data_IF_764014237828
#
_entry.id   IF_764014237828
#
_cell.length_a   1.000
_cell.length_b   1.000
_cell.length_c   1.000
_cell.angle_alpha   90.00
_cell.angle_beta   90.00
_cell.angle_gamma   90.00
#
_symmetry.space_group_name_H-M   'P 1'
#
loop_
_entity.id
_entity.type
_entity.pdbx_description
1 polymer ?
#
# COMPACT_ATOMS: atom_id res chain seq x y z
N UNK A 1 14.85 -15.91 14.28
CA UNK A 1 14.22 -14.28 14.94
C UNK A 1 14.25 -13.00 14.26
N UNK A 2 13.25 -12.81 14.01
CA UNK A 2 13.15 -11.33 13.64
C UNK A 2 13.46 -9.72 14.10
N UNK A 3 13.82 -9.12 13.54
CA UNK A 3 13.46 -7.90 14.12
C UNK A 3 12.02 -7.13 13.84
N UNK A 4 11.71 -6.13 14.48
CA UNK A 4 10.79 -5.33 14.46
C UNK A 4 9.97 -5.05 12.94
N UNK A 5 11.61 -4.27 12.39
CA UNK A 5 11.58 -4.13 11.16
C UNK A 5 11.27 -5.13 10.06
N UNK A 6 11.90 -5.82 10.29
CA UNK A 6 11.92 -7.09 9.53
C UNK A 6 10.39 -7.77 8.96
N UNK A 7 9.81 -7.43 10.42
CA UNK A 7 8.09 -7.92 10.45
C UNK A 7 7.41 -7.07 9.56
N UNK A 8 7.57 -6.06 9.68
CA UNK A 8 6.95 -4.80 8.98
C UNK A 8 7.23 -4.99 7.54
N UNK A 9 8.80 -5.36 6.96
CA UNK A 9 8.98 -5.83 5.59
C UNK A 9 8.17 -6.80 5.41
N UNK A 10 8.46 -7.52 5.99
CA UNK A 10 7.21 -9.17 5.44
C UNK A 10 5.84 -8.74 4.95
N UNK A 11 5.57 -8.00 6.06
CA UNK A 11 3.68 -7.34 6.14
C UNK A 11 4.05 -6.58 4.53
N UNK A 12 4.79 -5.60 4.29
CA UNK A 12 4.38 -5.64 3.27
C UNK A 12 4.77 -5.84 1.83
N UNK A 13 5.30 -6.64 1.82
CA UNK A 13 6.07 -7.98 1.31
C UNK A 13 4.68 -8.82 0.92
N UNK A 14 4.10 -9.13 1.73
CA UNK A 14 2.50 -10.05 1.56
C UNK A 14 1.90 -9.07 1.15
N UNK A 15 1.84 -7.68 1.29
CA UNK A 15 0.56 -7.17 1.14
C UNK A 15 0.76 -6.98 -0.76
N UNK A 16 1.87 -6.98 -1.13
CA UNK A 16 2.21 -6.69 -2.41
C UNK A 16 2.05 -8.04 -3.35
N UNK A 17 1.94 -8.93 -2.84
CA UNK A 17 1.87 -10.27 -3.84
C UNK A 17 0.07 -10.76 -3.78
N UNK A 18 -0.29 -9.90 -2.36
CA UNK A 18 -1.94 -10.15 -2.32
C UNK A 18 -2.45 -9.48 -3.22
N UNK A 19 -2.19 -7.84 -3.31
CA UNK A 19 -2.75 -6.81 -3.87
C UNK A 19 -2.51 -7.84 -5.49
N UNK A 20 -1.02 -7.87 -6.19
CA UNK A 20 -1.43 -8.42 -7.63
C UNK A 20 -2.42 -9.28 -7.46
N UNK A 21 -2.53 -10.42 -6.75
CA UNK A 21 -3.20 -11.73 -6.54
C UNK A 21 -4.82 -10.93 -6.46
N UNK A 22 -4.81 -10.26 -5.93
CA UNK A 22 -6.04 -10.02 -5.67
C UNK A 22 -6.50 -11.16 -4.72
N UNK A 23 -5.80 -11.58 -3.46
CA UNK A 23 -6.13 -12.19 -2.49
C UNK A 23 -6.77 -11.93 -1.46
N UNK A 24 -8.25 -11.81 -1.20
CA UNK A 24 -9.03 -11.05 -0.48
C UNK A 24 -8.63 -11.64 1.11
N UNK A 25 -8.65 -12.61 0.85
CA UNK A 25 -8.27 -13.44 2.53
C UNK A 25 -7.24 -12.84 3.35
N UNK A 26 -6.09 -12.81 2.40
CA UNK A 26 -4.90 -12.40 2.72
C UNK A 26 -5.02 -10.71 2.89
N UNK A 27 -5.88 -9.94 1.83
CA UNK A 27 -5.43 -8.93 2.05
C UNK A 27 -6.62 -8.37 3.45
N UNK A 28 -7.46 -9.32 3.78
CA UNK A 28 -8.21 -8.57 4.94
C UNK A 28 -7.27 -9.34 6.65
N UNK A 29 -6.42 -10.08 6.03
CA UNK A 29 -5.67 -10.18 7.45
C UNK A 29 -4.39 -8.66 7.99
N UNK A 30 -4.53 -8.25 6.49
CA UNK A 30 -3.25 -7.39 6.19
C UNK A 30 -3.61 -5.83 6.88
N UNK A 31 -4.62 -5.64 6.30
CA UNK A 31 -5.74 -4.37 6.45
C UNK A 31 -6.35 -4.47 7.69
N UNK A 32 -6.31 -3.25 8.74
CA UNK A 32 -6.85 -3.52 10.04
C UNK A 32 -8.49 -2.97 9.55
N UNK A 33 -9.15 -3.51 10.57
CA UNK A 33 -10.49 -3.07 10.15
C UNK A 33 -10.70 -1.70 9.63
N UNK A 34 -10.27 -1.27 11.17
CA UNK A 34 -10.36 0.44 10.27
C UNK A 34 -9.64 1.32 9.42
N UNK A 35 -9.26 0.69 8.95
CA UNK A 35 -7.94 1.08 7.22
C UNK A 35 -8.79 1.87 6.69
N UNK A 36 -7.97 2.89 6.37
CA UNK A 36 -8.48 4.02 5.52
C UNK A 36 -7.47 4.31 4.52
N UNK A 37 -7.94 4.51 3.41
CA UNK A 37 -6.78 4.59 2.42
C UNK A 37 -6.86 5.87 1.77
N UNK A 38 -6.08 6.99 1.33
CA UNK A 38 -6.23 8.40 1.09
C UNK A 38 -5.68 8.33 -0.50
N UNK A 39 -6.09 8.68 -1.71
CA UNK A 39 -5.29 8.86 -2.60
C UNK A 39 -5.18 10.21 -3.21
N UNK A 40 -4.37 10.07 -4.18
CA UNK A 40 -3.64 11.67 -4.41
C UNK A 40 -4.61 12.84 -4.88
N UNK A 41 -6.12 12.49 -4.57
CA UNK A 41 -7.07 13.29 -5.03
C UNK A 41 -7.67 14.01 -3.61
N UNK A 42 -7.17 13.18 -2.70
CA UNK A 42 -7.72 12.99 -1.45
C UNK A 42 -8.85 12.79 -0.98
N UNK A 43 -9.49 11.50 -2.34
CA UNK A 43 -10.73 10.89 -1.82
C UNK A 43 -10.18 9.37 -0.89
N UNK A 44 -11.32 9.28 -0.10
CA UNK A 44 -11.14 7.90 0.97
C UNK A 44 -12.09 6.88 0.10
N UNK A 45 -11.03 5.61 0.67
CA UNK A 45 -11.71 4.24 0.57
C UNK A 45 -11.06 3.37 1.64
N UNK A 46 -12.77 2.76 2.07
CA UNK A 46 -12.29 1.89 3.48
C UNK A 46 -11.72 0.65 2.91
N UNK A 47 -11.46 -0.16 3.60
CA UNK A 47 -11.08 -1.19 3.84
C UNK A 47 -11.85 -2.13 2.81
N UNK A 48 -13.33 -2.30 2.44
CA UNK A 48 -14.57 -2.81 2.25
C UNK A 48 -14.14 -2.91 0.58
N UNK A 49 -13.77 -1.41 0.39
CA UNK A 49 -14.08 -0.71 -0.58
C UNK A 49 -13.01 -1.00 -1.56
N UNK A 50 -11.44 -1.19 -0.68
CA UNK A 50 -10.32 -1.58 -1.49
C UNK A 50 -10.59 -3.26 -1.79
N UNK A 51 -11.16 -3.64 -0.93
CA UNK A 51 -10.71 -5.68 -0.95
C UNK A 51 -11.75 -5.54 -2.58
N UNK A 52 -13.15 -4.66 -2.63
CA UNK A 52 -13.83 -4.81 -3.47
C UNK A 52 -13.71 -5.10 -4.48
N UNK A 53 -12.75 -3.70 -4.68
CA UNK A 53 -12.51 -3.26 -5.98
C UNK A 53 -11.34 -4.26 -7.06
N UNK A 54 -10.48 -4.84 -5.89
CA UNK A 54 -9.89 -5.51 -6.37
C UNK A 54 -10.40 -7.25 -6.66
N UNK A 55 -11.20 -7.45 -6.13
CA UNK A 55 -12.00 -8.86 -6.04
C UNK A 55 -12.71 -8.88 -7.35
N UNK A 56 -13.36 -7.59 -7.54
CA UNK A 56 -14.49 -7.50 -8.86
C UNK A 56 -13.54 -7.37 -9.98
N UNK A 57 -12.34 -6.65 -10.20
CA UNK A 57 -11.65 -6.70 -11.12
C UNK A 57 -11.57 -5.01 -11.66
N UNK A 58 -12.32 -4.21 -10.77
CA UNK A 58 -12.60 -2.94 -10.88
C UNK A 58 -11.31 -1.70 -10.99
N UNK A 59 -10.00 -2.91 -10.05
CA UNK A 59 -8.45 -2.19 -10.07
C UNK A 59 -8.04 -3.71 -10.53
N UNK A 60 -6.93 -4.01 -11.03
CA UNK A 60 -5.78 -4.70 -10.87
C UNK A 60 -4.51 -4.10 -11.13
N UNK A 61 -3.72 -4.90 -10.34
CA UNK A 61 -2.39 -4.58 -10.76
C UNK A 61 -1.26 -5.43 -10.88
N UNK A 62 -1.26 -5.35 -12.09
CA UNK A 62 -0.39 -6.43 -13.51
C UNK A 62 0.58 -6.62 -12.66
N UNK A 63 1.67 -5.35 -11.87
CA UNK A 63 2.81 -5.88 -11.31
C UNK A 63 3.04 -4.65 -10.24
N UNK A 64 4.08 -4.73 -9.44
CA UNK A 64 4.18 -3.58 -8.55
C UNK A 64 5.49 -3.90 -8.45
N UNK A 65 6.65 -2.53 -8.13
CA UNK A 65 7.75 -2.04 -8.07
C UNK A 65 7.84 -1.41 -6.84
N UNK A 66 8.28 -1.98 -5.03
CA UNK A 66 8.23 -0.79 -4.78
C UNK A 66 10.07 -0.58 -4.13
N UNK A 67 10.59 0.55 -3.96
CA UNK A 67 11.74 1.34 -3.60
C UNK A 67 11.92 2.01 -2.53
N UNK A 68 12.34 1.66 -1.77
CA UNK A 68 13.07 2.72 -0.73
C UNK A 68 12.44 2.74 0.23
N UNK A 69 11.99 1.74 0.48
CA UNK A 69 11.36 1.83 1.81
C UNK A 69 11.64 2.11 2.75
N UNK A 70 11.52 3.00 4.00
CA UNK A 70 11.80 3.26 5.08
C UNK A 70 10.74 2.96 5.90
N UNK A 71 11.13 2.29 6.97
CA UNK A 71 10.12 2.08 8.73
C UNK A 71 10.78 2.91 9.64
N UNK A 72 9.77 3.99 10.32
CA UNK A 72 10.04 4.78 11.65
C UNK A 72 9.77 4.49 12.41
N UNK A 73 10.08 3.69 13.63
CA UNK A 73 9.42 3.03 14.43
C UNK A 73 9.04 3.92 15.41
N UNK A 74 7.77 4.69 16.22
CA UNK A 74 7.38 5.37 17.27
C UNK A 74 7.56 4.98 18.24
N UNK A 75 7.13 3.72 18.21
CA UNK A 75 7.06 2.89 20.00
C UNK A 75 6.84 1.64 18.95
N UNK A 76 7.11 0.82 20.06
CA UNK A 76 7.46 -1.01 20.01
C UNK A 76 6.36 -1.40 19.33
N UNK A 77 4.72 -0.62 18.99
CA UNK A 77 3.42 -1.28 18.43
C UNK A 77 3.07 -0.04 17.06
N UNK A 78 3.62 0.84 16.70
CA UNK A 78 3.83 1.66 16.20
C UNK A 78 4.72 2.14 14.66
N UNK A 79 4.53 1.88 13.95
CA UNK A 79 5.50 2.79 12.71
C UNK A 79 4.84 3.22 11.53
N UNK A 80 5.80 4.47 10.91
CA UNK A 80 5.52 4.73 9.83
C UNK A 80 6.22 4.16 8.77
N UNK A 81 5.64 3.99 7.73
CA UNK A 81 6.27 3.15 6.43
C UNK A 81 5.94 4.57 5.15
N UNK A 82 7.37 4.72 5.21
CA UNK A 82 7.65 5.68 3.48
C UNK A 82 8.15 4.67 2.07
N UNK A 83 7.60 5.03 1.14
CA UNK A 83 8.34 4.28 -0.01
C UNK A 83 8.03 5.23 -0.98
N UNK A 84 8.26 4.42 -2.15
CA UNK A 84 8.14 5.02 -3.68
C UNK A 84 7.30 3.69 -4.20
N UNK A 85 6.40 3.61 -4.58
CA UNK A 85 6.13 2.69 -6.15
C UNK A 85 5.93 2.62 -7.23
N UNK A 86 6.07 1.74 -7.99
CA UNK A 86 6.15 2.00 -9.89
C UNK A 86 4.55 0.75 -9.72
N UNK A 87 3.89 0.98 -10.35
CA UNK A 87 2.59 0.13 -10.84
C UNK A 87 2.41 -0.12 -12.15
N UNK A 88 2.08 -0.97 -12.34
CA UNK A 88 1.14 -1.33 -13.76
C UNK A 88 -0.48 -1.78 -13.18
N UNK A 89 -1.00 -0.92 -13.61
CA UNK A 89 -2.33 -1.18 -13.48
C UNK A 89 -3.58 -1.24 -14.44
N UNK A 90 -4.10 -1.92 -14.39
CA UNK A 90 -5.28 -1.98 -15.44
C UNK A 90 -6.81 -1.44 -14.41
N UNK A 91 -7.20 -0.39 -15.36
CA UNK A 91 -9.00 -0.33 -14.48
C UNK A 91 -9.62 0.65 -15.74
N UNK A 92 -10.58 -0.11 -15.86
CA UNK A 92 -12.00 0.81 -16.81
C UNK A 92 -11.94 0.33 -17.71
N UNK A 93 -10.48 -0.68 -18.29
CA UNK A 93 -10.32 -1.15 -19.81
C UNK A 93 -8.96 -1.00 -20.40
N UNK A 94 -8.29 0.49 -19.63
CA UNK A 94 -6.90 0.02 -19.66
C UNK A 94 -5.90 -0.20 -18.62
N UNK A 95 -4.75 -0.23 -19.46
CA UNK A 95 -3.68 -0.21 -18.64
C UNK A 95 -2.88 0.68 -18.84
N UNK A 96 -1.86 1.48 -17.54
CA UNK A 96 -1.08 2.59 -17.25
C UNK A 96 -0.17 2.07 -15.81
N UNK A 97 0.96 2.65 -16.39
CA UNK A 97 1.81 2.85 -15.16
C UNK A 97 1.04 4.16 -14.47
N UNK A 98 1.81 3.94 -12.98
CA UNK A 98 1.55 4.74 -12.15
C UNK A 98 2.55 4.91 -11.16
N UNK A 99 3.21 5.85 -10.56
CA UNK A 99 3.95 6.19 -9.27
C UNK A 99 3.94 6.93 -8.24
N UNK A 100 4.00 6.15 -7.10
CA UNK A 100 3.66 6.66 -5.65
C UNK A 100 4.52 6.74 -5.34
N UNK A 101 4.86 8.00 -4.04
CA UNK A 101 5.04 8.00 -2.83
C UNK A 101 4.07 7.76 -2.08
N UNK A 102 4.49 6.86 -0.75
CA UNK A 102 3.27 6.93 -0.03
C UNK A 102 3.93 7.02 1.55
N UNK A 103 2.81 6.93 2.21
CA UNK A 103 3.14 7.42 3.63
C UNK A 103 2.34 6.28 4.64
N UNK A 104 2.56 5.06 5.04
CA UNK A 104 1.92 3.84 5.63
C UNK A 104 1.54 4.42 7.27
N UNK A 105 0.87 4.22 8.05
CA UNK A 105 0.57 3.60 9.49
C UNK A 105 0.35 2.45 9.78
N UNK A 106 1.12 1.86 10.35
CA UNK A 106 1.43 0.07 11.07
C UNK A 106 1.08 0.11 12.77
N UNK A 107 0.41 -0.72 12.82
CA UNK A 107 0.53 -1.15 14.48
C UNK A 107 0.33 -2.28 14.76
N UNK A 108 0.47 -2.96 15.85
CA UNK A 108 0.71 -3.98 15.86
C UNK A 108 -0.47 -4.45 17.26
N UNK A 109 -1.43 -5.01 17.08
CA UNK A 109 -2.53 -5.14 17.57
C UNK A 109 -2.90 -6.72 18.05
N UNK A 110 -3.03 -7.16 19.18
CA UNK A 110 -3.45 -8.49 19.64
C UNK A 110 -2.05 -9.27 18.48
N UNK A 111 -0.94 -8.68 19.06
CA UNK A 111 0.42 -9.46 18.64
C UNK A 111 0.68 -9.50 17.08
N UNK A 112 0.07 -8.85 16.26
CA UNK A 112 0.23 -8.99 14.95
C UNK A 112 0.53 -7.44 14.04
N UNK A 113 1.11 -7.45 13.53
CA UNK A 113 1.20 -6.12 12.80
C UNK A 113 0.09 -6.09 11.57
N UNK A 114 -0.65 -4.91 11.23
CA UNK A 114 -1.69 -4.24 10.31
C UNK A 114 -1.51 -3.00 10.16
N UNK A 115 -1.78 -2.69 8.53
CA UNK A 115 -1.75 -1.42 7.96
C UNK A 115 -3.11 -0.95 8.50
N UNK A 116 -2.88 0.37 9.03
CA UNK A 116 -3.72 0.85 9.34
C UNK A 116 -4.28 1.82 8.45
N UNK A 117 -3.53 2.62 8.09
CA UNK A 117 -3.74 4.12 7.41
C UNK A 117 -2.81 4.14 6.28
N UNK A 118 -3.48 4.71 4.71
CA UNK A 118 -2.48 4.93 3.95
C UNK A 118 -3.09 6.29 3.52
N UNK A 119 -1.60 7.16 2.81
CA UNK A 119 -2.09 8.32 2.24
C UNK A 119 -0.65 8.01 0.94
N UNK A 120 -1.23 7.96 -0.45
CA UNK A 120 -0.59 7.76 -1.58
C UNK A 120 -0.67 9.44 -2.52
N UNK A 121 0.05 9.83 -2.48
CA UNK A 121 0.75 11.01 -3.97
C UNK A 121 0.96 10.52 -4.83
N UNK A 122 1.05 11.37 -5.81
CA UNK A 122 1.74 10.88 -6.99
C UNK A 122 3.23 11.59 -7.02
N UNK A 123 4.48 10.47 -7.34
CA UNK A 123 5.52 10.99 -7.10
C UNK A 123 5.94 11.54 -8.82
N UNK A 124 6.11 13.08 -8.55
CA UNK A 124 6.98 13.39 -9.68
C UNK A 124 8.13 13.09 -10.47
N UNK A 125 8.23 12.51 -11.42
CA UNK A 125 9.45 12.14 -12.53
C UNK A 125 10.31 13.44 -12.81
N UNK A 126 11.39 13.03 -12.97
CA UNK A 126 11.84 14.26 -13.89
C UNK A 126 11.23 14.76 -15.07
N UNK A 127 10.76 13.93 -15.69
CA UNK A 127 10.23 13.73 -16.89
C UNK A 127 8.77 14.70 -16.92
N UNK A 128 8.07 14.62 -15.85
CA UNK A 128 7.08 15.18 -14.99
C UNK A 128 7.48 17.11 -14.61
N UNK A 129 8.34 17.20 -13.92
CA UNK A 129 8.87 18.06 -13.67
C UNK A 129 9.41 18.95 -14.62
N UNK A 130 9.58 18.68 -15.51
CA UNK A 130 10.12 19.51 -16.82
C UNK A 130 9.36 20.18 -16.76
N UNK A 131 8.97 20.57 -15.82
CA UNK A 131 8.17 21.36 -16.16
C UNK A 131 8.72 21.85 -15.09
N UNK A 132 9.45 21.87 -15.16
CA UNK A 132 9.75 22.62 -14.37
C UNK A 132 10.53 22.89 -14.51
#
# INVERSE_FOLDING_TARGET
>A
MGSVEEEILKLFEDGDRALIAADAGELSRIFADDYVQYDDSGKAFTKQVVIANLRTGAIRYVAMKSTGRRIRLLRDDVAIVHGTEEDEVEQGGARFFVRYVYMDVVMKREGRWQIVGSQLAKSLTTGDTGDH
#
